data_IF_928088495563
#
_entry.id   IF_928088495563
#
_cell.length_a   1.000
_cell.length_b   1.000
_cell.length_c   1.000
_cell.angle_alpha   90.00
_cell.angle_beta   90.00
_cell.angle_gamma   90.00
#
_symmetry.space_group_name_H-M   'P 1'
#
loop_
_entity.id
_entity.type
_entity.pdbx_description
1 polymer ?
#
# COMPACT_ATOMS: atom_id res chain seq x y z
N UNK A 1 19.38 41.71 -28.56
CA UNK A 1 18.73 40.00 -28.77
C UNK A 1 18.30 39.76 -27.39
N UNK A 2 17.12 39.65 -27.24
CA UNK A 2 15.81 38.81 -26.26
C UNK A 2 16.09 37.37 -26.33
N UNK A 3 16.96 37.12 -25.27
CA UNK A 3 17.29 35.76 -25.09
C UNK A 3 16.03 35.20 -24.67
N UNK A 4 15.27 34.63 -25.40
CA UNK A 4 13.96 33.31 -24.35
C UNK A 4 14.44 32.91 -23.70
N UNK A 5 13.81 33.35 -22.53
CA UNK A 5 13.41 32.64 -20.79
C UNK A 5 12.79 31.35 -21.76
N UNK A 6 13.20 30.27 -21.61
CA UNK A 6 12.46 28.37 -21.65
C UNK A 6 11.18 28.79 -20.49
N UNK A 7 10.45 28.38 -20.66
CA UNK A 7 9.46 27.92 -19.86
C UNK A 7 9.84 26.97 -19.05
N UNK A 8 10.08 26.77 -18.06
CA UNK A 8 10.04 25.55 -17.10
C UNK A 8 8.75 24.79 -16.98
N UNK A 9 9.09 23.68 -17.33
CA UNK A 9 8.10 22.83 -17.37
C UNK A 9 7.67 22.69 -15.55
N UNK A 10 6.50 23.21 -15.54
CA UNK A 10 5.65 23.22 -14.24
C UNK A 10 5.41 21.70 -14.08
N UNK A 11 6.42 21.07 -13.72
CA UNK A 11 6.11 19.22 -13.77
C UNK A 11 4.54 18.87 -12.74
N UNK A 12 3.50 18.83 -13.65
CA UNK A 12 2.14 18.50 -13.28
C UNK A 12 1.98 17.62 -11.86
N UNK A 13 1.55 18.07 -11.00
CA UNK A 13 2.05 17.40 -9.02
C UNK A 13 1.52 15.49 -9.53
N UNK A 14 0.20 15.64 -10.61
CA UNK A 14 0.04 13.95 -10.99
C UNK A 14 0.80 13.63 -11.48
N UNK A 15 1.83 14.36 -12.45
CA UNK A 15 2.91 13.30 -13.08
C UNK A 15 3.75 13.49 -12.33
N UNK A 16 4.45 14.07 -11.27
CA UNK A 16 4.99 13.71 -9.94
C UNK A 16 4.71 12.42 -9.12
N UNK A 17 3.54 12.56 -9.12
CA UNK A 17 3.04 11.51 -8.38
C UNK A 17 3.26 9.95 -9.28
N UNK A 18 3.02 9.96 -10.35
CA UNK A 18 3.11 8.97 -10.72
C UNK A 18 4.87 8.24 -11.21
N UNK A 19 5.78 9.40 -11.35
CA UNK A 19 7.15 9.00 -11.42
C UNK A 19 7.23 8.80 -9.83
N UNK A 20 6.83 8.86 -9.00
CA UNK A 20 7.55 8.56 -7.50
C UNK A 20 6.91 6.94 -7.25
N UNK A 21 5.82 6.57 -7.79
CA UNK A 21 5.56 5.62 -7.56
C UNK A 21 5.77 4.44 -7.85
N UNK A 22 6.23 4.43 -9.72
CA UNK A 22 6.68 3.64 -10.63
C UNK A 22 8.55 3.90 -9.66
N UNK A 23 8.98 4.35 -9.61
CA UNK A 23 10.32 4.77 -9.02
C UNK A 23 10.69 3.59 -7.59
N UNK A 24 9.34 3.82 -7.26
CA UNK A 24 9.18 3.21 -5.68
C UNK A 24 8.72 1.59 -6.36
N UNK A 25 8.07 1.08 -6.88
CA UNK A 25 7.93 -0.18 -7.56
C UNK A 25 9.40 -1.06 -8.26
N UNK A 26 9.93 0.12 -8.62
CA UNK A 26 11.06 -0.71 -9.03
C UNK A 26 12.11 -0.81 -7.90
N UNK A 27 12.63 0.21 -7.25
CA UNK A 27 12.91 -0.41 -5.78
C UNK A 27 12.57 -1.77 -5.18
N UNK A 28 10.96 -1.56 -5.09
CA UNK A 28 10.47 -2.67 -4.14
C UNK A 28 10.96 -4.14 -5.09
N UNK A 29 10.70 -3.89 -6.22
CA UNK A 29 11.49 -5.46 -7.39
C UNK A 29 12.77 -5.85 -7.27
N UNK A 30 13.34 -4.64 -6.92
CA UNK A 30 15.28 -5.05 -6.97
C UNK A 30 15.28 -5.23 -5.79
N UNK A 31 14.61 -4.86 -4.24
CA UNK A 31 14.95 -5.51 -3.10
C UNK A 31 14.86 -6.79 -2.79
N UNK A 32 13.54 -7.46 -3.48
CA UNK A 32 13.19 -9.01 -3.72
C UNK A 32 14.61 -9.25 -4.44
N UNK A 33 14.94 -9.24 -5.76
CA UNK A 33 16.11 -9.91 -5.96
C UNK A 33 17.32 -9.72 -5.14
N UNK A 34 17.22 -8.63 -4.74
CA UNK A 34 18.74 -9.30 -3.64
C UNK A 34 18.36 -9.80 -2.43
N UNK A 35 17.13 -9.91 -2.26
CA UNK A 35 16.66 -11.26 -1.29
C UNK A 35 16.68 -12.22 -1.55
N UNK A 36 16.55 -12.65 -2.97
CA UNK A 36 16.13 -13.91 -3.38
C UNK A 36 18.10 -14.32 -3.48
N UNK A 37 19.05 -13.45 -4.41
CA UNK A 37 20.40 -13.71 -4.37
C UNK A 37 20.64 -14.39 -2.82
N UNK A 38 20.52 -13.12 -1.95
CA UNK A 38 20.81 -13.49 -0.35
C UNK A 38 20.66 -14.88 0.21
N UNK A 39 19.43 -15.49 -0.10
CA UNK A 39 18.79 -16.79 0.29
C UNK A 39 19.34 -17.76 -0.64
N UNK A 40 19.87 -17.80 -1.52
CA UNK A 40 20.55 -18.61 -2.44
C UNK A 40 21.88 -18.79 -1.96
N UNK A 41 22.67 -18.18 -1.71
CA UNK A 41 23.40 -17.56 -1.11
C UNK A 41 23.84 -18.20 0.29
N UNK A 42 23.10 -17.96 0.71
CA UNK A 42 22.27 -18.74 2.70
C UNK A 42 22.23 -20.24 2.66
N UNK A 43 21.37 -20.55 1.72
CA UNK A 43 21.05 -21.46 0.99
C UNK A 43 22.09 -22.70 1.22
N UNK A 44 23.14 -22.48 -0.36
CA UNK A 44 24.12 -23.26 -0.59
C UNK A 44 25.36 -23.18 0.63
N UNK A 45 25.32 -21.76 1.02
CA UNK A 45 26.55 -21.86 2.29
C UNK A 45 25.56 -22.93 3.60
N UNK A 46 24.73 -23.21 3.78
CA UNK A 46 23.98 -24.07 4.98
C UNK A 46 23.85 -25.80 4.40
N UNK A 47 23.91 -26.03 3.14
CA UNK A 47 24.61 -27.15 2.32
C UNK A 47 25.84 -27.30 2.61
N UNK A 48 27.06 -26.49 2.21
CA UNK A 48 28.70 -26.66 2.54
C UNK A 48 28.56 -26.82 4.07
N UNK A 49 28.29 -26.03 4.68
CA UNK A 49 28.09 -25.72 6.55
C UNK A 49 27.93 -27.48 7.03
N UNK A 50 26.51 -27.87 6.46
CA UNK A 50 26.06 -29.34 6.90
C UNK A 50 26.97 -30.62 6.42
N UNK A 51 27.69 -30.49 5.42
CA UNK A 51 28.44 -31.69 4.21
C UNK A 51 29.69 -31.59 4.58
N UNK A 52 30.18 -30.45 4.12
CA UNK A 52 31.57 -30.65 3.88
C UNK A 52 32.45 -30.20 5.62
N UNK A 53 31.80 -29.41 6.36
CA UNK A 53 32.08 -28.99 7.69
C UNK A 53 31.79 -29.55 8.92
N UNK A 54 30.93 -30.60 8.44
CA UNK A 54 30.24 -31.68 9.48
C UNK A 54 29.14 -30.85 10.38
N UNK A 55 28.81 -29.28 10.21
CA UNK A 55 28.47 -28.88 11.29
C UNK A 55 26.56 -29.32 11.40
N UNK A 56 26.40 -29.68 12.61
CA UNK A 56 25.14 -29.99 12.98
C UNK A 56 24.92 -31.24 12.43
N UNK A 57 25.87 -32.29 11.73
CA UNK A 57 25.71 -33.69 11.17
C UNK A 57 24.63 -34.51 12.17
N UNK A 58 24.69 -34.60 13.57
CA UNK A 58 24.01 -35.32 13.99
C UNK A 58 22.93 -34.45 15.21
N UNK A 59 22.49 -33.38 14.48
CA UNK A 59 21.37 -32.37 15.16
C UNK A 59 20.16 -32.97 13.91
N UNK A 60 19.57 -33.88 13.67
CA UNK A 60 18.46 -34.41 13.31
C UNK A 60 16.95 -33.56 14.18
N UNK A 61 15.70 -33.54 12.97
CA UNK A 61 14.42 -33.27 13.20
C UNK A 61 13.85 -34.11 12.45
N UNK A 62 12.98 -34.95 13.10
CA UNK A 62 11.99 -35.82 12.27
C UNK A 62 12.68 -37.22 11.39
N UNK A 63 13.99 -37.24 11.74
CA UNK A 63 14.39 -38.15 11.17
C UNK A 63 15.23 -37.98 9.56
N UNK A 64 15.21 -36.37 9.62
CA UNK A 64 15.81 -35.68 8.84
C UNK A 64 17.13 -34.63 8.87
N UNK A 65 17.93 -34.27 8.03
CA UNK A 65 19.05 -32.96 8.50
C UNK A 65 18.73 -31.73 8.37
N UNK A 66 18.88 -30.87 9.73
CA UNK A 66 18.77 -29.74 10.81
C UNK A 66 18.73 -28.79 9.27
N UNK A 67 19.85 -28.82 8.44
CA UNK A 67 19.74 -27.58 7.43
C UNK A 67 18.77 -27.48 6.53
N UNK A 68 17.50 -28.40 6.30
CA UNK A 68 16.50 -28.76 5.46
C UNK A 68 15.72 -27.80 5.84
N UNK A 69 15.28 -28.21 7.43
CA UNK A 69 14.28 -27.25 7.97
C UNK A 69 14.66 -25.65 8.29
N UNK A 70 16.37 -25.73 8.28
CA UNK A 70 16.58 -24.40 7.98
C UNK A 70 16.37 -23.43 7.06
N UNK A 71 16.44 -24.18 5.87
CA UNK A 71 16.27 -23.59 4.06
C UNK A 71 14.66 -23.93 3.98
N UNK A 72 13.89 -24.38 4.89
CA UNK A 72 11.85 -24.58 4.84
C UNK A 72 11.80 -23.33 5.46
N UNK A 73 12.11 -23.48 6.72
CA UNK A 73 11.85 -21.90 7.21
C UNK A 73 11.92 -20.56 6.80
N UNK A 74 13.66 -20.48 6.17
CA UNK A 74 14.07 -19.32 5.45
C UNK A 74 13.28 -18.85 3.86
N UNK A 75 12.44 -20.48 3.46
CA UNK A 75 11.96 -20.19 1.87
C UNK A 75 10.88 -19.99 2.46
N UNK A 76 9.99 -20.40 3.72
CA UNK A 76 8.68 -19.77 3.82
C UNK A 76 8.86 -17.89 3.88
N UNK A 77 9.85 -17.53 4.74
CA UNK A 77 10.00 -15.63 4.79
C UNK A 77 9.97 -15.54 3.32
N UNK A 78 11.06 -15.89 2.72
CA UNK A 78 11.08 -15.51 1.56
C UNK A 78 9.75 -15.67 0.32
N UNK A 79 8.76 -16.90 0.16
CA UNK A 79 7.57 -16.52 -0.28
C UNK A 79 6.48 -15.63 -0.03
N UNK A 80 6.60 -15.52 1.63
CA UNK A 80 5.98 -14.23 2.08
C UNK A 80 6.44 -13.03 1.36
N UNK A 81 8.15 -12.58 1.45
CA UNK A 81 8.04 -11.32 0.87
C UNK A 81 7.66 -11.25 -0.68
N UNK A 82 8.39 -12.15 -1.17
CA UNK A 82 7.65 -12.37 -2.82
C UNK A 82 5.93 -12.33 -3.15
N UNK A 83 5.37 -13.01 -2.15
CA UNK A 83 3.62 -12.61 -2.00
C UNK A 83 3.46 -11.09 -1.64
N UNK A 84 4.03 -10.19 -0.15
CA UNK A 84 3.90 -9.26 -0.51
C UNK A 84 4.36 -8.17 -1.53
N UNK A 85 5.64 -8.42 -2.31
CA UNK A 85 5.96 -7.07 -3.21
C UNK A 85 5.22 -7.60 -4.50
N UNK A 86 4.76 -8.67 -4.59
CA UNK A 86 3.95 -9.18 -6.25
C UNK A 86 2.48 -8.38 -6.35
N UNK A 87 2.00 -9.34 -5.03
CA UNK A 87 0.09 -9.21 -4.64
C UNK A 87 -0.20 -8.24 -4.15
N UNK A 88 0.50 -8.08 -3.11
CA UNK A 88 -0.19 -7.29 -2.18
C UNK A 88 -0.04 -5.63 -2.15
N UNK A 89 1.32 -5.21 -2.85
CA UNK A 89 1.06 -3.65 -3.54
C UNK A 89 1.03 -3.75 -4.47
N UNK A 90 0.45 -4.54 -5.40
CA UNK A 90 -0.40 -4.51 -6.65
C UNK A 90 -1.72 -4.07 -6.68
N UNK A 91 -2.54 -5.18 -5.48
CA UNK A 91 -3.88 -4.71 -5.33
C UNK A 91 -4.00 -3.96 -4.15
N UNK A 92 -3.42 -3.79 -3.03
CA UNK A 92 -3.63 -2.72 -2.12
C UNK A 92 -2.62 -1.91 -2.03
N UNK A 93 -2.14 -1.03 -3.25
CA UNK A 93 -1.44 0.08 -3.30
C UNK A 93 -1.99 1.33 -3.06
N UNK A 94 -1.01 2.24 -3.21
CA UNK A 94 -1.31 3.71 -2.78
C UNK A 94 -2.75 3.97 -4.08
N UNK A 95 -2.89 3.40 -5.31
CA UNK A 95 -3.79 3.64 -5.94
C UNK A 95 -4.88 2.99 -5.25
N UNK A 96 -5.48 2.22 -4.93
CA UNK A 96 -6.81 1.72 -4.47
C UNK A 96 -6.78 1.76 -3.05
N UNK A 97 -5.63 2.36 -1.98
CA UNK A 97 -6.15 3.27 -1.35
C UNK A 97 -6.70 4.38 -2.02
N UNK A 98 -6.26 5.20 -2.66
CA UNK A 98 -7.25 6.65 -3.37
C UNK A 98 -8.35 5.69 -3.91
N UNK A 99 -8.43 4.86 -4.56
CA UNK A 99 -9.79 4.71 -5.03
C UNK A 99 -11.11 4.51 -3.70
N UNK A 100 -10.66 3.80 -2.51
CA UNK A 100 -11.27 3.63 -1.38
C UNK A 100 -11.37 4.80 -1.17
N UNK A 101 -10.58 5.89 -0.46
CA UNK A 101 -10.24 7.14 -0.51
C UNK A 101 -11.93 8.12 -0.70
N UNK A 102 -11.62 8.25 -2.13
CA UNK A 102 -12.97 8.75 -2.96
C UNK A 102 -13.97 8.26 -2.98
N UNK A 103 -14.31 6.96 -3.03
CA UNK A 103 -15.65 6.74 -2.62
C UNK A 103 -15.94 6.70 -1.28
N UNK A 104 -15.52 6.84 0.09
CA UNK A 104 -16.06 6.91 1.22
C UNK A 104 -16.42 8.79 1.31
N UNK A 105 -15.15 10.03 0.93
CA UNK A 105 -15.96 11.34 0.51
C UNK A 105 -16.90 11.60 -0.02
N UNK A 106 -16.87 10.60 -1.28
CA UNK A 106 -18.45 10.74 -2.20
C UNK A 106 -19.08 10.35 -1.24
N UNK A 107 -19.22 9.04 -0.44
CA UNK A 107 -20.56 8.98 0.47
C UNK A 107 -20.72 10.03 1.68
N UNK A 108 -20.02 10.68 2.24
CA UNK A 108 -19.94 11.62 3.05
C UNK A 108 -20.47 12.77 2.90
N UNK A 109 -20.11 13.33 1.26
CA UNK A 109 -20.45 14.54 0.70
C UNK A 109 -22.11 14.35 0.47
N UNK A 110 -22.73 13.42 -0.20
CA UNK A 110 -23.47 12.46 -0.31
C UNK A 110 -25.26 13.25 1.17
N UNK A 111 -24.15 12.37 2.20
CA UNK A 111 -24.49 12.24 3.82
C UNK A 111 -24.70 13.91 4.27
N UNK A 112 -23.68 14.98 3.64
CA UNK A 112 -23.75 16.31 3.98
C UNK A 112 -24.61 16.74 3.25
N UNK A 113 -25.17 16.85 2.39
CA UNK A 113 -25.96 17.42 1.34
C UNK A 113 -27.34 16.85 1.75
N UNK A 114 -27.63 15.84 1.81
CA UNK A 114 -28.61 15.32 2.76
C UNK A 114 -29.28 16.30 3.90
N UNK A 115 -27.88 16.52 4.80
CA UNK A 115 -28.36 16.73 6.16
C UNK A 115 -29.01 18.60 5.90
N UNK A 116 -27.94 19.28 5.05
CA UNK A 116 -28.35 20.64 4.71
C UNK A 116 -29.49 20.41 4.16
N UNK A 117 -30.02 19.67 3.45
CA UNK A 117 -31.59 19.77 3.08
C UNK A 117 -32.03 19.58 3.76
N UNK A 118 -32.28 18.78 5.04
CA UNK A 118 -33.04 18.89 6.03
C UNK A 118 -33.22 19.65 6.86
N UNK A 119 -32.00 20.62 7.51
CA UNK A 119 -31.93 21.84 8.36
C UNK A 119 -32.97 22.68 7.30
N UNK A 120 -32.48 22.96 6.24
CA UNK A 120 -33.35 24.12 5.17
C UNK A 120 -34.82 24.37 5.39
N UNK A 121 -35.25 22.85 5.57
CA UNK A 121 -36.89 22.41 5.52
C UNK A 121 -37.05 22.91 7.16
N UNK A 122 -36.37 22.53 7.92
CA UNK A 122 -36.67 22.46 9.31
C UNK A 122 -36.67 24.01 9.49
N UNK A 123 -36.01 24.79 9.11
CA UNK A 123 -35.79 26.20 9.06
C UNK A 123 -36.73 27.23 8.70
N UNK A 124 -37.16 26.50 7.02
CA UNK A 124 -38.80 27.48 6.22
C UNK A 124 -39.57 27.17 7.35
N UNK A 125 -40.01 25.53 7.86
CA UNK A 125 -40.98 25.14 8.83
C UNK A 125 -41.04 26.08 10.31
N UNK A 126 -40.12 26.49 11.02
CA UNK A 126 -39.62 27.29 12.04
C UNK A 126 -40.44 28.71 11.70
N UNK A 127 -39.52 29.34 10.01
CA UNK A 127 -40.36 30.53 9.75
C UNK A 127 -41.49 30.73 9.72
N UNK A 128 -42.60 29.90 9.13
CA UNK A 128 -43.75 29.66 8.49
C UNK A 128 -44.78 29.51 10.23
N UNK A 129 -43.89 29.42 10.92
CA UNK A 129 -44.82 29.11 12.51
C UNK A 129 -44.66 29.78 12.85
N UNK A 130 -43.15 30.71 12.88
CA UNK A 130 -43.52 32.43 13.87
C UNK A 130 -44.43 33.45 12.64
N UNK A 131 -44.20 33.10 11.73
CA UNK A 131 -44.90 34.21 10.45
C UNK A 131 -46.86 34.07 10.79
N UNK A 132 -46.94 32.71 10.88
CA UNK A 132 -48.89 32.37 11.60
C UNK A 132 -49.04 32.97 12.89
N UNK A 133 -47.64 32.96 13.43
CA UNK A 133 -48.32 33.17 15.38
C UNK A 133 -48.48 34.69 15.30
N UNK A 134 -47.52 35.44 14.47
CA UNK A 134 -47.62 36.73 14.40
C UNK A 134 -48.83 37.48 14.01
N UNK A 135 -49.22 36.60 12.88
CA UNK A 135 -50.67 37.47 11.58
C UNK A 135 -51.82 36.60 12.56
N UNK A 136 -51.76 36.05 13.47
CA UNK A 136 -52.77 35.97 13.97
C UNK A 136 -53.12 36.64 15.87
N UNK A 137 -51.92 37.29 16.54
CA UNK A 137 -52.25 38.26 17.24
C UNK A 137 -52.60 39.72 16.47
#
# INVERSE_FOLDING_TARGET
>A
MFGKKRPTPQIDKDQLELIENAQKRIRQKKGLYIHFVIFLLGAVFLIIANTVLGIGKEVTFFGKEWFLYAILAWSFFFVYHLITVFVTHKFMGKAWEKEQLEKLVAKQQVRIEALKSTLDKEEKLIVKSEVFKVNRR
#
